data_IF_141674453068
#
_entry.id   IF_141674453068
#
_cell.length_a   1.000
_cell.length_b   1.000
_cell.length_c   1.000
_cell.angle_alpha   90.00
_cell.angle_beta   90.00
_cell.angle_gamma   90.00
#
_symmetry.space_group_name_H-M   'P 1'
#
loop_
_entity.id
_entity.type
_entity.pdbx_description
1 polymer ?
#
# COMPACT_ATOMS: atom_id res chain seq x y z
N UNK A 1 17.88 11.15 -52.97
CA UNK A 1 17.54 9.57 -51.57
C UNK A 1 17.24 11.02 -50.48
N UNK A 2 16.02 10.55 -49.95
CA UNK A 2 15.55 10.86 -49.05
C UNK A 2 15.53 9.80 -47.80
N UNK A 3 16.21 10.35 -46.59
CA UNK A 3 16.62 9.48 -45.96
C UNK A 3 15.40 9.96 -44.33
N UNK A 4 14.47 8.86 -44.31
CA UNK A 4 13.64 9.06 -42.76
C UNK A 4 14.68 8.89 -41.58
N UNK A 5 14.22 9.52 -41.26
CA UNK A 5 14.78 9.86 -39.46
C UNK A 5 14.00 8.89 -38.89
N UNK A 6 13.88 7.67 -37.98
CA UNK A 6 13.42 6.76 -37.18
C UNK A 6 13.51 7.55 -35.78
N UNK A 7 12.36 7.69 -35.38
CA UNK A 7 12.51 8.97 -33.90
C UNK A 7 12.95 7.54 -32.71
N UNK A 8 14.33 8.10 -32.43
CA UNK A 8 14.57 7.58 -30.98
C UNK A 8 13.16 7.29 -30.18
N UNK A 9 13.00 6.32 -29.21
CA UNK A 9 12.19 6.12 -28.75
C UNK A 9 12.48 6.17 -27.76
N UNK A 10 11.80 7.40 -27.15
CA UNK A 10 12.20 8.75 -25.45
C UNK A 10 12.11 7.46 -24.72
N UNK A 11 13.01 7.71 -23.89
CA UNK A 11 12.46 6.24 -22.69
C UNK A 11 12.19 7.17 -22.06
N UNK A 12 11.02 6.67 -21.73
CA UNK A 12 9.71 7.50 -20.95
C UNK A 12 10.49 7.06 -19.18
N UNK A 13 10.34 8.44 -18.46
CA UNK A 13 11.07 8.21 -17.38
C UNK A 13 10.57 6.92 -16.55
N UNK A 14 11.99 6.23 -15.57
CA UNK A 14 11.34 5.33 -14.81
C UNK A 14 10.76 5.50 -13.76
N UNK A 15 9.19 5.72 -13.40
CA UNK A 15 8.33 6.12 -12.39
C UNK A 15 8.96 5.07 -11.60
N UNK A 16 9.18 5.82 -10.43
CA UNK A 16 9.65 5.23 -9.16
C UNK A 16 8.40 5.05 -8.50
N UNK A 17 8.21 4.27 -7.78
CA UNK A 17 7.20 3.96 -6.81
C UNK A 17 7.07 3.84 -5.42
N UNK A 18 6.48 4.55 -4.39
CA UNK A 18 7.27 4.69 -2.91
C UNK A 18 6.58 3.42 -2.48
N UNK A 19 4.97 2.85 -3.01
CA UNK A 19 4.81 1.76 -2.37
C UNK A 19 4.09 0.54 -2.99
N UNK A 20 3.05 0.46 -3.39
CA UNK A 20 1.81 -0.70 -4.33
C UNK A 20 2.50 -0.74 -5.43
N UNK A 21 3.24 -1.54 -6.31
CA UNK A 21 3.86 -1.74 -7.44
C UNK A 21 5.26 -1.47 -7.56
N UNK A 22 5.42 -1.09 -6.88
CA UNK A 22 7.33 -0.55 -6.54
C UNK A 22 8.12 -2.17 -6.84
N UNK A 23 9.09 -1.86 -7.52
CA UNK A 23 10.02 -3.14 -7.29
C UNK A 23 10.48 -3.45 -5.90
N UNK A 24 11.52 -4.49 -5.64
CA UNK A 24 11.34 -4.60 -4.65
C UNK A 24 13.12 -4.07 -4.57
N UNK A 25 13.71 -3.51 -5.50
CA UNK A 25 14.88 -2.47 -5.41
C UNK A 25 14.48 -1.12 -5.09
N UNK A 26 13.32 -0.89 -5.64
CA UNK A 26 13.05 1.04 -5.18
C UNK A 26 12.54 0.50 -3.29
N UNK A 27 11.34 0.09 -3.63
CA UNK A 27 10.95 -0.61 -2.15
C UNK A 27 12.43 -0.18 -0.91
N UNK A 28 13.34 -1.13 -1.02
CA UNK A 28 14.51 -1.13 -0.19
C UNK A 28 15.21 0.03 -0.47
N UNK A 29 14.90 0.96 -1.53
CA UNK A 29 15.91 2.47 -1.26
C UNK A 29 15.13 3.39 -0.48
N UNK A 30 13.68 3.10 -0.17
CA UNK A 30 13.19 4.08 0.37
C UNK A 30 12.80 3.49 1.64
N UNK A 31 12.72 2.39 1.74
CA UNK A 31 12.77 1.63 3.21
C UNK A 31 13.33 0.58 3.99
N UNK A 32 13.84 0.95 4.98
CA UNK A 32 15.06 1.09 6.07
C UNK A 32 14.73 -0.42 6.41
N UNK A 33 14.98 -2.08 6.32
CA UNK A 33 14.95 -3.26 6.61
C UNK A 33 14.59 -3.66 8.66
N UNK A 34 14.04 -4.09 8.38
CA UNK A 34 14.43 -4.46 10.13
C UNK A 34 15.27 -6.08 10.08
N UNK A 35 16.53 -5.61 11.17
CA UNK A 35 17.45 -6.52 11.10
C UNK A 35 17.41 -7.28 12.39
N UNK A 36 16.75 -6.80 13.23
CA UNK A 36 16.77 -6.92 14.51
C UNK A 36 16.57 -8.79 14.34
N UNK A 37 17.36 -9.88 15.39
CA UNK A 37 17.18 -11.23 15.09
C UNK A 37 16.13 -12.13 15.38
N UNK A 38 14.91 -11.32 15.70
CA UNK A 38 13.56 -11.80 16.27
C UNK A 38 13.08 -11.44 15.27
N UNK A 39 12.68 -10.47 14.18
CA UNK A 39 12.21 -10.15 12.82
C UNK A 39 12.00 -10.95 12.26
N UNK A 40 10.87 -11.50 11.34
CA UNK A 40 11.21 -12.35 10.14
C UNK A 40 11.79 -11.54 9.14
N UNK A 41 12.63 -12.47 8.68
CA UNK A 41 13.92 -11.65 7.66
C UNK A 41 12.69 -11.24 6.15
N UNK A 42 13.35 -9.87 5.72
CA UNK A 42 12.23 -9.11 4.96
C UNK A 42 11.07 -8.98 4.99
N UNK A 43 9.97 -9.16 6.23
CA UNK A 43 8.68 -8.67 6.75
C UNK A 43 8.29 -7.38 6.98
N UNK A 44 9.32 -6.91 7.61
CA UNK A 44 8.99 -5.43 8.52
C UNK A 44 10.50 -4.57 8.08
N UNK A 45 9.38 -3.56 8.16
CA UNK A 45 10.65 -2.25 7.38
C UNK A 45 9.81 -0.94 8.10
N UNK A 46 11.20 -0.22 8.13
CA UNK A 46 11.38 1.23 9.73
C UNK A 46 10.95 0.94 10.67
N UNK A 47 11.83 -0.06 11.39
CA UNK A 47 11.64 0.46 12.79
C UNK A 47 11.43 1.77 13.34
N UNK A 48 10.03 1.60 14.44
CA UNK A 48 9.64 2.75 14.65
C UNK A 48 9.22 3.08 15.59
N UNK A 49 10.14 3.23 17.21
CA UNK A 49 9.62 2.90 18.32
C UNK A 49 8.40 3.86 19.23
N UNK A 50 8.54 5.08 18.47
CA UNK A 50 6.70 5.84 18.53
C UNK A 50 5.91 4.71 18.47
N UNK A 51 5.68 3.73 18.07
CA UNK A 51 4.60 2.81 17.19
C UNK A 51 4.04 1.93 18.58
N UNK A 52 5.02 1.58 19.59
CA UNK A 52 5.08 0.63 20.61
C UNK A 52 4.20 0.53 21.52
N UNK A 53 3.01 -0.41 21.42
CA UNK A 53 2.31 0.06 22.01
C UNK A 53 2.35 -1.12 23.35
N UNK A 54 2.24 -1.31 24.60
CA UNK A 54 1.84 -2.24 25.15
C UNK A 54 3.37 -3.16 25.66
N UNK A 55 4.29 -2.49 25.87
CA UNK A 55 5.46 -3.15 25.65
C UNK A 55 6.18 -4.09 24.90
N UNK A 56 5.53 -4.24 23.37
CA UNK A 56 6.39 -4.97 22.64
C UNK A 56 7.64 -4.17 22.36
N UNK A 57 8.47 -4.89 22.01
CA UNK A 57 10.17 -4.36 21.50
C UNK A 57 9.75 -4.38 19.69
N UNK A 58 10.21 -3.61 19.29
CA UNK A 58 10.68 -3.42 17.60
C UNK A 58 9.69 -3.20 17.16
N UNK A 59 8.57 -2.52 16.81
CA UNK A 59 7.09 -2.37 16.04
C UNK A 59 7.97 -1.49 14.45
N UNK A 60 7.33 -1.84 13.48
CA UNK A 60 7.74 -2.13 12.39
C UNK A 60 6.45 -0.82 11.87
N UNK A 61 7.00 0.41 11.03
CA UNK A 61 5.81 1.11 10.23
C UNK A 61 5.53 0.29 9.24
N UNK A 62 6.32 -0.93 8.39
CA UNK A 62 5.40 -1.04 7.18
C UNK A 62 6.07 -2.58 7.71
N UNK A 63 4.78 -4.08 7.59
CA UNK A 63 4.57 -4.98 7.65
C UNK A 63 4.09 -5.92 6.77
N UNK A 64 3.98 -7.37 6.57
CA UNK A 64 3.47 -8.17 5.72
C UNK A 64 3.32 -7.59 4.82
N UNK A 65 4.73 -7.20 4.07
CA UNK A 65 5.53 -7.10 2.74
C UNK A 65 4.96 -8.32 1.52
N UNK A 66 4.52 -8.22 0.70
CA UNK A 66 4.78 -9.52 0.01
C UNK A 66 4.83 -9.26 -1.49
N UNK A 67 5.23 -9.70 -1.99
CA UNK A 67 6.13 -9.78 -3.59
C UNK A 67 5.09 -10.60 -4.30
N UNK A 68 4.99 -10.25 -5.47
CA UNK A 68 4.98 -10.93 -7.08
C UNK A 68 6.16 -10.11 -7.76
N UNK A 69 6.52 -11.13 -9.15
CA UNK A 69 7.03 -10.33 -10.32
C UNK A 69 7.73 -9.57 -10.17
N UNK A 70 8.80 -9.59 -8.46
CA UNK A 70 9.83 -8.86 -7.89
C UNK A 70 9.42 -7.19 -7.91
N UNK A 71 7.88 -7.53 -7.83
CA UNK A 71 6.87 -5.78 -7.43
C UNK A 71 6.24 -6.25 -6.00
N UNK A 72 5.81 -5.36 -5.57
CA UNK A 72 5.14 -5.44 -4.07
C UNK A 72 3.76 -5.05 -4.51
N UNK A 73 3.01 -6.43 -3.65
CA UNK A 73 1.62 -6.56 -4.01
C UNK A 73 0.89 -6.60 -3.20
N UNK A 74 1.31 -6.26 -1.84
CA UNK A 74 0.09 -5.92 -1.01
C UNK A 74 1.52 -5.54 0.43
N UNK A 75 1.08 -4.92 1.31
CA UNK A 75 2.16 -5.07 2.81
C UNK A 75 0.64 -4.16 3.79
N UNK A 76 0.99 -3.79 4.64
CA UNK A 76 0.40 -3.26 6.48
C UNK A 76 1.07 -2.25 6.32
N UNK A 77 0.45 -1.46 7.16
CA UNK A 77 1.09 0.04 7.71
C UNK A 77 0.47 -0.06 9.17
N UNK A 78 1.72 0.64 9.79
CA UNK A 78 1.49 1.11 11.11
C UNK A 78 1.28 2.68 11.47
N UNK A 79 0.44 3.04 12.22
CA UNK A 79 0.11 4.58 12.62
C UNK A 79 -0.25 4.60 14.13
N UNK A 80 1.00 5.99 14.36
CA UNK A 80 0.22 6.45 15.74
C UNK A 80 -1.06 6.91 15.58
N UNK A 81 -1.91 6.62 16.71
CA UNK A 81 -3.68 6.51 16.33
C UNK A 81 -4.24 8.31 15.66
N UNK A 82 -4.91 8.32 14.88
CA UNK A 82 -4.74 9.71 14.13
C UNK A 82 -6.56 9.58 13.54
N UNK A 83 -6.69 10.63 13.18
CA UNK A 83 -7.89 10.91 12.64
C UNK A 83 -7.74 10.38 10.94
N UNK A 84 -9.05 9.57 10.55
CA UNK A 84 -8.64 8.60 9.42
C UNK A 84 -8.37 9.53 7.76
N UNK A 85 -8.63 11.18 7.82
CA UNK A 85 -8.24 12.08 7.24
C UNK A 85 -6.61 12.50 7.00
N UNK A 86 -5.93 12.14 7.96
CA UNK A 86 -4.63 11.98 8.99
C UNK A 86 -4.01 10.86 7.91
N UNK A 87 -4.23 9.72 8.09
CA UNK A 87 -3.83 8.06 7.65
C UNK A 87 -4.00 8.57 6.24
N UNK A 88 -5.53 8.71 6.28
CA UNK A 88 -5.58 8.46 4.15
C UNK A 88 -4.70 8.82 3.59
N UNK A 89 -4.47 9.80 4.08
CA UNK A 89 -3.60 11.23 3.41
C UNK A 89 -1.57 10.80 3.27
N UNK A 90 -1.29 10.20 4.35
CA UNK A 90 -0.44 8.92 4.65
C UNK A 90 -0.16 8.11 3.06
N UNK A 91 -1.50 7.02 3.44
CA UNK A 91 -1.88 6.29 2.14
C UNK A 91 -1.88 6.48 1.04
N UNK A 92 -2.54 7.97 0.76
CA UNK A 92 -2.30 8.36 -0.76
C UNK A 92 -1.12 8.72 -1.34
N UNK A 93 0.03 8.83 0.26
CA UNK A 93 1.36 9.54 -0.45
C UNK A 93 2.06 8.55 -1.03
N UNK A 94 1.75 7.25 -0.76
CA UNK A 94 2.36 5.54 -1.20
C UNK A 94 1.84 5.16 -2.60
N UNK A 95 0.56 6.02 -3.02
CA UNK A 95 0.29 5.24 -4.25
C UNK A 95 0.74 6.52 -5.69
N UNK A 96 0.57 6.45 -6.62
CA UNK A 96 0.92 7.11 -7.60
C UNK A 96 -0.12 8.92 -7.89
N UNK A 97 0.35 9.57 -7.91
CA UNK A 97 0.04 10.83 -7.91
C UNK A 97 -1.73 10.99 -8.82
N UNK A 98 -1.83 10.05 -10.33
CA UNK A 98 -2.87 10.11 -11.11
C UNK A 98 -3.93 8.97 -10.64
N UNK A 99 -3.89 8.61 -8.74
CA UNK A 99 -5.12 7.33 -8.68
C UNK A 99 -6.39 8.24 -8.19
N UNK A 100 -7.03 7.47 -8.55
CA UNK A 100 -8.32 8.31 -8.13
C UNK A 100 -9.47 7.00 -7.35
N UNK A 101 -10.38 7.51 -6.23
CA UNK A 101 -11.11 6.65 -5.38
C UNK A 101 -12.47 6.27 -6.45
N UNK A 102 -12.61 4.56 -6.62
CA UNK A 102 -13.62 4.09 -6.88
C UNK A 102 -14.66 4.61 -6.07
N UNK A 103 -14.89 4.06 -4.80
CA UNK A 103 -15.43 3.81 -3.79
C UNK A 103 -15.03 3.34 -2.33
N UNK A 104 -15.69 4.08 -1.22
CA UNK A 104 -15.45 3.47 -0.32
C UNK A 104 -16.51 3.28 0.56
N UNK A 105 -16.49 2.65 1.78
CA UNK A 105 -17.14 1.73 2.40
C UNK A 105 -17.03 2.04 3.89
N UNK A 106 -17.82 2.02 4.99
CA UNK A 106 -17.33 1.36 6.30
C UNK A 106 -18.50 0.24 6.68
N UNK A 107 -17.75 -1.41 6.93
CA UNK A 107 -18.83 -2.55 7.38
C UNK A 107 -17.71 -2.78 9.04
N UNK A 108 -18.75 -2.90 9.99
CA UNK A 108 -18.83 -3.28 11.30
C UNK A 108 -17.30 -2.51 11.58
N UNK A 109 -16.26 -2.84 11.81
CA UNK A 109 -14.84 -2.89 12.27
C UNK A 109 -13.56 -1.85 11.78
N UNK A 110 -13.83 -1.83 10.06
CA UNK A 110 -13.19 -1.72 9.28
C UNK A 110 -13.45 -0.55 8.61
N UNK A 111 -12.48 0.74 7.61
CA UNK A 111 -12.95 1.38 6.42
C UNK A 111 -12.11 0.86 4.82
N UNK A 112 -12.70 0.57 4.44
CA UNK A 112 -12.57 -0.11 2.87
C UNK A 112 -12.38 0.83 2.16
N UNK A 113 -11.81 1.26 0.83
CA UNK A 113 -11.57 1.97 -0.15
C UNK A 113 -11.10 1.14 -1.34
N UNK A 114 -11.32 1.58 -2.90
CA UNK A 114 -10.92 0.79 -3.84
C UNK A 114 -10.35 2.09 -4.43
N UNK A 115 -9.57 2.07 -5.09
CA UNK A 115 -8.48 3.12 -6.05
C UNK A 115 -8.01 2.64 -7.36
N UNK A 116 -7.71 3.19 -8.61
CA UNK A 116 -7.46 3.20 -9.76
C UNK A 116 -6.08 3.54 -10.23
N UNK A 117 -5.35 3.75 -10.84
CA UNK A 117 -4.54 4.66 -11.52
C UNK A 117 -3.90 3.84 -12.76
N UNK A 118 -4.00 4.70 -13.80
CA UNK A 118 -3.46 4.22 -14.96
C UNK A 118 -1.89 4.00 -15.04
N UNK A 119 -1.16 4.73 -13.71
CA UNK A 119 -0.01 4.46 -13.91
C UNK A 119 0.93 3.22 -13.45
N UNK A 120 -0.27 2.31 -12.71
CA UNK A 120 -0.48 1.22 -12.05
C UNK A 120 -0.41 0.18 -13.35
N UNK A 121 -2.10 0.55 -13.83
CA UNK A 121 -2.40 -0.29 -14.54
C UNK A 121 -1.29 -0.31 -16.38
N UNK A 122 -0.82 0.40 -16.56
CA UNK A 122 0.24 0.21 -17.46
C UNK A 122 1.74 -0.14 -16.94
N UNK A 123 1.67 -0.10 -15.70
CA UNK A 123 3.79 -1.34 -15.38
C UNK A 123 3.04 -2.57 -14.45
N UNK A 124 1.76 -2.79 -14.24
CA UNK A 124 1.87 -4.24 -13.94
C UNK A 124 0.69 -4.96 -14.52
N UNK A 125 0.36 -4.26 -16.02
CA UNK A 125 -0.44 -4.65 -16.90
C UNK A 125 0.36 -5.92 -17.73
N UNK A 126 1.21 -5.77 -18.19
CA UNK A 126 2.58 -6.69 -18.37
C UNK A 126 2.46 -7.63 -17.54
N UNK A 127 3.00 -9.65 -18.38
CA UNK A 127 3.01 -10.27 -17.59
C UNK A 127 4.97 -10.37 -16.81
N UNK A 128 5.05 -10.31 -15.47
CA UNK A 128 3.85 -12.00 -14.76
C UNK A 128 2.76 -11.62 -14.10
N UNK A 129 2.68 -10.48 -13.76
CA UNK A 129 1.19 -9.50 -13.10
C UNK A 129 0.49 -9.77 -13.81
N UNK A 130 -0.23 -9.09 -14.89
CA UNK A 130 -1.27 -8.96 -15.41
C UNK A 130 -2.42 -8.50 -14.86
N UNK A 131 -2.19 -7.21 -13.88
CA UNK A 131 -3.21 -5.93 -13.43
C UNK A 131 -3.43 -5.39 -15.00
N UNK A 132 -4.12 -4.89 -15.12
CA UNK A 132 -4.43 -4.37 -16.27
C UNK A 132 -5.54 -3.41 -16.10
N UNK A 133 -5.75 -2.49 -14.72
CA UNK A 133 -6.59 -2.47 -13.81
C UNK A 133 -6.07 -0.92 -13.57
N UNK A 134 -4.88 -1.58 -12.36
CA UNK A 134 -4.24 -0.65 -11.35
C UNK A 134 -4.88 -0.76 -10.19
N UNK A 135 -6.01 -1.15 -9.87
CA UNK A 135 -6.74 -1.43 -9.09
C UNK A 135 -5.71 -1.02 -7.69
N UNK A 136 -6.51 -0.84 -6.73
CA UNK A 136 -5.76 -1.09 -5.30
C UNK A 136 -6.85 -1.20 -3.93
N UNK A 137 -7.10 -1.68 -3.46
CA UNK A 137 -7.71 -2.12 -2.30
C UNK A 137 -7.03 -1.53 -1.03
N UNK A 138 -7.59 -0.83 -0.25
CA UNK A 138 -7.28 -0.31 0.72
C UNK A 138 -8.05 -0.45 2.24
N UNK A 139 -7.99 -1.05 3.02
CA UNK A 139 -8.37 -1.20 4.36
C UNK A 139 -7.87 -0.40 5.54
N UNK A 140 -8.90 0.15 6.24
CA UNK A 140 -8.15 0.96 7.62
C UNK A 140 -8.54 0.41 8.62
N UNK A 141 -8.36 0.05 9.50
CA UNK A 141 -8.91 -0.41 11.35
C UNK A 141 -7.90 0.72 12.03
N UNK A 142 -9.09 0.42 12.75
CA UNK A 142 -9.01 1.56 14.37
C UNK A 142 -8.61 0.68 15.55
N UNK A 143 -7.77 0.88 16.56
CA UNK A 143 -7.67 0.26 17.63
C UNK A 143 -7.53 -1.16 17.83
N UNK A 144 -7.06 -1.55 16.62
CA UNK A 144 -6.13 -2.93 16.70
C UNK A 144 -5.72 -3.51 17.50
N UNK A 145 -4.87 -2.71 18.34
CA UNK A 145 -3.79 -2.83 19.85
C UNK A 145 -4.59 -2.34 21.13
N UNK A 146 -5.71 -2.03 21.06
CA UNK A 146 -6.26 -0.78 22.34
C UNK A 146 -7.52 -1.52 22.76
N UNK A 147 -8.10 -2.78 22.59
CA UNK A 147 -9.17 -3.32 23.07
C UNK A 147 -10.39 -4.18 22.44
N UNK A 148 -10.24 -4.25 21.58
CA UNK A 148 -11.59 -5.03 20.64
C UNK A 148 -12.66 -4.27 20.28
N UNK A 149 -12.53 -2.99 19.75
CA UNK A 149 -13.65 -2.61 19.15
C UNK A 149 -14.65 -2.95 18.18
N UNK A 150 -15.73 -3.34 18.71
CA UNK A 150 -16.76 -3.85 17.61
C UNK A 150 -17.19 -2.98 16.62
N UNK A 151 -17.00 -2.01 16.20
CA UNK A 151 -17.18 -0.69 15.50
C UNK A 151 -15.80 -0.03 15.19
N UNK A 152 -15.47 0.59 14.23
CA UNK A 152 -14.33 1.18 13.56
C UNK A 152 -14.52 2.93 13.89
N UNK A 153 -13.54 3.37 14.55
CA UNK A 153 -13.40 4.62 14.84
C UNK A 153 -12.47 5.60 14.07
N UNK A 154 -13.23 6.29 13.30
CA UNK A 154 -12.49 7.38 12.13
C UNK A 154 -11.31 8.29 13.26
N UNK A 155 -11.76 8.63 14.78
CA UNK A 155 -10.79 9.34 15.26
C UNK A 155 -9.60 8.64 15.57
N UNK A 156 -9.65 7.34 16.13
CA UNK A 156 -8.25 6.54 15.80
C UNK A 156 -7.81 5.47 15.03
N UNK A 157 -7.63 6.00 13.83
CA UNK A 157 -7.05 4.57 12.54
C UNK A 157 -5.68 4.95 13.43
N UNK A 158 -5.28 3.37 13.09
CA UNK A 158 -3.62 2.91 13.56
C UNK A 158 -2.92 1.81 12.47
N UNK A 159 -3.92 1.42 11.70
CA UNK A 159 -3.53 0.72 10.60
C UNK A 159 -4.20 0.72 9.56
N UNK A 160 -3.49 0.53 8.50
CA UNK A 160 -3.95 0.28 7.23
C UNK A 160 -3.42 -0.75 6.16
N UNK A 161 -4.32 -1.57 5.64
CA UNK A 161 -3.92 -2.89 4.41
C UNK A 161 -3.89 -2.10 3.15
N UNK A 162 -2.65 -2.17 2.12
CA UNK A 162 -3.22 -2.04 0.70
C UNK A 162 -2.48 -3.50 0.32
N UNK A 163 -3.54 -3.72 -1.14
CA UNK A 163 -3.28 -4.67 -2.10
C UNK A 163 -3.86 -4.62 -3.08
N UNK A 164 -3.32 -5.44 -4.53
CA UNK A 164 -3.66 -5.18 -5.62
C UNK A 164 -5.09 -5.88 -5.90
N UNK A 165 -6.08 -6.00 -5.02
CA UNK A 165 -6.98 -6.87 -5.25
C UNK A 165 -8.11 -5.48 -5.64
N UNK A 166 -9.29 -6.32 -6.81
CA UNK A 166 -10.29 -5.21 -7.25
C UNK A 166 -11.63 -6.08 -6.88
N UNK A 167 -12.43 -5.05 -6.90
CA UNK A 167 -14.12 -5.11 -6.32
C UNK A 167 -14.73 -4.35 -6.99
N UNK A 168 -15.53 -4.70 -8.19
CA UNK A 168 -16.26 -3.80 -8.78
C UNK A 168 -17.15 -3.00 -8.17
N UNK A 169 -17.34 -3.43 -6.67
CA UNK A 169 -18.26 -2.26 -6.12
C UNK A 169 -18.04 -2.61 -4.71
N UNK A 170 -18.54 -1.56 -3.96
CA UNK A 170 -18.26 -1.62 -2.26
C UNK A 170 -18.97 -2.77 -1.93
N UNK A 171 -19.77 -3.18 -2.36
CA UNK A 171 -20.77 -4.42 -1.77
C UNK A 171 -19.62 -5.91 -1.86
N UNK A 172 -18.66 -5.90 -2.83
CA UNK A 172 -17.94 -6.97 -3.22
C UNK A 172 -16.85 -6.72 -2.49
N UNK A 173 -16.37 -6.31 -1.93
CA UNK A 173 -14.82 -6.48 -0.77
C UNK A 173 -15.00 -7.36 0.21
N UNK A 174 -13.91 -7.42 0.88
CA UNK A 174 -14.58 -8.54 2.07
C UNK A 174 -14.97 -7.82 3.33
N UNK A 175 -15.28 -8.66 4.41
CA UNK A 175 -15.65 -8.60 5.78
C UNK A 175 -14.13 -8.19 6.39
N UNK A 176 -14.83 -7.25 7.63
CA UNK A 176 -13.90 -7.26 8.67
C UNK A 176 -13.87 -8.55 9.58
#
# INVERSE_FOLDING_TARGET
MTSTSTPAAETAPVEHLPGIGATRADWNASHVMDTHGTTVPGCCFNPTPALATGGEPNVDAYYVVNYDANRVISYSMRFVPAPIGTVNAHVLAELPADTQMLWTRTLGTCRQSEFTSPTLARLLGPPPIGDTTGSVFVEFDSDEHGGGQSIYDPARVDTALLSLDSYPKASDGPEC
#
